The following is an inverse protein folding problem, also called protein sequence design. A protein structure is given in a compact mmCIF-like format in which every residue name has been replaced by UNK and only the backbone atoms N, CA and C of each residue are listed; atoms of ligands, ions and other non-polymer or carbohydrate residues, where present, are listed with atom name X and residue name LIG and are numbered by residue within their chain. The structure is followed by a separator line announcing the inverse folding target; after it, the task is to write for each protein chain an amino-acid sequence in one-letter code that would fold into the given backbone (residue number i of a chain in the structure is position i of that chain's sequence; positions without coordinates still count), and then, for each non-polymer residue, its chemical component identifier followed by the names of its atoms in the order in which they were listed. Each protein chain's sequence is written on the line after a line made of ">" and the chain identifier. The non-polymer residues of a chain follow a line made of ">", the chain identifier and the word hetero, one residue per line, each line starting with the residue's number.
data_IF_671422388937
#
_entry.id   IF_671422388937
#
_cell.length_a   1.000
_cell.length_b   1.000
_cell.length_c   1.000
_cell.angle_alpha   90.00
_cell.angle_beta   90.00
_cell.angle_gamma   90.00
#
_symmetry.space_group_name_H-M   'P 1'
#
loop_
_entity.id
_entity.type
_entity.pdbx_description
1 polymer ?
#
# COMPACT_ATOMS: atom_id res chain seq x y z
N UNK A 1 -0.21 -19.03 12.06
CA UNK A 1 -1.57 -19.88 11.29
C UNK A 1 -2.38 -19.88 12.92
N UNK A 2 -3.12 -19.16 13.35
CA UNK A 2 -3.55 -18.60 14.75
C UNK A 2 -5.08 -19.45 14.40
N UNK A 3 -5.03 -20.38 14.44
CA UNK A 3 -6.44 -21.41 14.75
C UNK A 3 -6.13 -21.10 16.41
N UNK A 4 -7.48 -20.49 16.86
CA UNK A 4 -7.67 -20.44 18.35
C UNK A 4 -8.11 -21.75 19.01
N UNK A 5 -8.84 -22.47 18.38
CA UNK A 5 -9.07 -24.44 19.03
C UNK A 5 -7.78 -24.80 18.60
N UNK A 6 -7.06 -25.54 19.03
CA UNK A 6 -6.15 -26.50 18.86
C UNK A 6 -6.39 -27.81 17.78
N UNK A 7 -7.50 -27.38 16.97
CA UNK A 7 -8.37 -28.78 16.16
C UNK A 7 -7.42 -29.03 14.86
N UNK A 8 -6.64 -30.00 14.48
CA UNK A 8 -6.45 -30.47 13.39
C UNK A 8 -7.40 -30.61 12.01
N UNK A 9 -6.59 -29.84 11.31
CA UNK A 9 -7.61 -29.72 9.92
C UNK A 9 -6.82 -30.13 8.82
N UNK A 10 -7.60 -31.13 7.71
CA UNK A 10 -7.13 -31.60 6.21
C UNK A 10 -7.26 -30.42 5.56
N UNK A 11 -5.89 -30.30 4.85
CA UNK A 11 -5.60 -29.07 4.28
C UNK A 11 -5.15 -29.65 2.65
N UNK A 12 -5.52 -29.70 1.23
CA UNK A 12 -5.07 -30.28 0.40
C UNK A 12 -4.81 -29.35 -0.31
N UNK A 13 -3.61 -29.20 -1.04
CA UNK A 13 -3.27 -27.91 -1.87
C UNK A 13 -2.98 -28.56 -3.18
N UNK A 14 -3.27 -27.53 -4.45
CA UNK A 14 -2.93 -28.24 -5.63
C UNK A 14 -2.33 -26.98 -6.63
N UNK A 15 -1.69 -26.99 -7.28
CA UNK A 15 -0.93 -25.90 -8.10
C UNK A 15 -0.68 -26.96 -9.53
N UNK A 16 -1.08 -25.65 -10.59
CA UNK A 16 -0.80 -26.12 -11.84
C UNK A 16 -0.87 -24.88 -12.89
N UNK A 17 -0.46 -25.11 -14.44
CA UNK A 17 -0.37 -23.80 -15.06
C UNK A 17 -1.83 -23.78 -15.97
N UNK A 18 -2.32 -22.13 -15.73
CA UNK A 18 -3.15 -22.04 -16.26
C UNK A 18 -2.92 -20.55 -17.01
N UNK A 19 -2.62 -21.21 -18.96
CA UNK A 19 -2.01 -19.61 -19.94
C UNK A 19 -0.49 -19.97 -19.21
N UNK A 20 -0.13 -18.46 -18.88
CA UNK A 20 0.88 -17.78 -18.09
C UNK A 20 0.71 -17.71 -16.40
N UNK A 21 -0.09 -18.25 -15.80
CA UNK A 21 -0.09 -18.14 -14.85
C UNK A 21 -0.29 -19.34 -13.80
N UNK A 22 0.27 -19.28 -12.39
CA UNK A 22 0.35 -20.56 -11.41
C UNK A 22 -1.14 -20.80 -10.96
N UNK A 23 -1.69 -21.18 -10.95
CA UNK A 23 -2.99 -21.72 -9.91
C UNK A 23 -2.67 -21.79 -8.75
N UNK A 24 -2.98 -21.58 -7.72
CA UNK A 24 -2.89 -22.68 -6.21
C UNK A 24 -4.12 -22.61 -5.63
N UNK A 25 -4.44 -23.57 -5.24
CA UNK A 25 -5.88 -24.09 -4.63
C UNK A 25 -5.69 -24.59 -3.38
N UNK A 26 -6.60 -24.17 -2.44
CA UNK A 26 -6.33 -24.76 -1.35
C UNK A 26 -7.87 -25.02 -0.92
N UNK A 27 -7.77 -26.54 -0.47
CA UNK A 27 -9.14 -27.20 -0.15
C UNK A 27 -9.04 -27.76 1.45
N UNK A 28 -10.18 -27.30 1.81
CA UNK A 28 -9.92 -27.79 3.51
C UNK A 28 -11.17 -28.67 3.22
N UNK A 29 -10.84 -30.05 3.96
CA UNK A 29 -11.59 -31.22 3.95
C UNK A 29 -12.28 -30.75 5.17
N UNK A 30 -13.45 -31.22 5.15
CA UNK A 30 -14.57 -30.80 6.28
C UNK A 30 -15.51 -31.88 6.15
N UNK A 31 -16.03 -32.14 7.61
CA UNK A 31 -17.38 -33.15 7.31
C UNK A 31 -18.72 -31.68 7.99
N UNK A 32 -19.80 -32.03 7.80
CA UNK A 32 -20.95 -31.18 7.29
C UNK A 32 -20.80 -30.44 8.90
N UNK A 33 -20.30 -30.80 10.45
CA UNK A 33 -20.55 -30.86 11.33
C UNK A 33 -19.69 -29.69 11.77
N UNK A 34 -18.18 -29.49 10.94
CA UNK A 34 -17.37 -28.97 10.76
C UNK A 34 -16.86 -27.86 10.09
N UNK A 35 -18.41 -27.49 8.89
CA UNK A 35 -18.38 -26.26 8.20
C UNK A 35 -18.24 -25.04 8.80
N UNK A 36 -18.51 -24.69 9.61
CA UNK A 36 -18.73 -23.44 10.42
C UNK A 36 -17.41 -23.14 10.80
N UNK A 37 -16.78 -24.03 11.45
CA UNK A 37 -14.98 -23.67 11.72
C UNK A 37 -14.32 -23.73 11.15
N UNK A 38 -14.23 -24.28 9.79
CA UNK A 38 -13.38 -23.99 8.26
C UNK A 38 -13.57 -22.87 7.56
N UNK A 39 -15.44 -22.27 7.81
CA UNK A 39 -15.56 -21.00 7.17
C UNK A 39 -14.89 -19.92 7.84
N UNK A 40 -15.06 -20.12 9.43
CA UNK A 40 -13.85 -18.96 10.57
C UNK A 40 -12.64 -18.85 9.77
N UNK A 41 -11.74 -20.55 9.66
CA UNK A 41 -10.25 -20.19 9.38
C UNK A 41 -10.27 -19.84 8.04
N UNK A 42 -11.34 -19.62 7.00
CA UNK A 42 -11.13 -19.51 6.06
C UNK A 42 -11.14 -17.42 5.95
N UNK A 43 -12.60 -17.03 7.15
CA UNK A 43 -12.29 -15.69 7.19
C UNK A 43 -11.04 -15.09 7.95
N UNK A 44 -10.32 -15.90 8.90
CA UNK A 44 -9.34 -15.07 9.53
C UNK A 44 -7.82 -15.24 8.54
N UNK A 45 -8.26 -15.97 7.55
CA UNK A 45 -7.09 -16.23 6.68
C UNK A 45 -6.71 -15.28 5.74
N UNK A 46 -8.30 -14.83 5.16
CA UNK A 46 -8.70 -13.39 4.42
C UNK A 46 -8.34 -12.57 5.24
N UNK A 47 -9.09 -12.26 6.37
CA UNK A 47 -8.14 -10.87 7.05
C UNK A 47 -6.93 -10.64 7.67
N UNK A 48 -6.15 -11.54 8.02
CA UNK A 48 -4.68 -11.77 7.99
C UNK A 48 -4.24 -11.84 6.52
N UNK A 49 -4.39 -12.09 5.38
CA UNK A 49 -4.12 -11.68 4.30
C UNK A 49 -4.28 -9.95 3.79
N UNK A 50 -5.37 -9.65 4.74
CA UNK A 50 -5.73 -8.10 4.27
C UNK A 50 -4.45 -7.35 5.30
N UNK A 51 -4.53 -7.73 6.50
CA UNK A 51 -3.14 -6.80 7.11
C UNK A 51 -2.50 -7.14 6.46
N UNK A 52 -1.31 -5.55 6.57
CA UNK A 52 0.41 -5.31 6.70
C UNK A 52 1.03 -5.40 7.58
N UNK A 53 1.91 -6.57 7.70
CA UNK A 53 2.83 -7.23 8.60
C UNK A 53 4.07 -7.10 8.41
N UNK A 54 4.25 -5.56 9.10
CA UNK A 54 5.59 -4.70 9.16
C UNK A 54 5.84 -4.61 7.64
N UNK A 55 5.13 -3.96 6.92
CA UNK A 55 5.36 -3.88 5.20
C UNK A 55 4.71 -2.83 4.54
N UNK A 56 5.08 -2.78 3.50
CA UNK A 56 4.76 -1.22 2.56
C UNK A 56 4.54 -2.03 1.63
N UNK A 57 3.15 -1.70 1.11
CA UNK A 57 3.00 -2.61 -0.35
C UNK A 57 3.63 -1.14 -1.50
N UNK A 58 4.38 -1.90 -2.61
CA UNK A 58 5.09 -1.42 -3.35
C UNK A 58 4.81 -2.45 -4.92
N UNK A 59 4.07 -0.85 -5.20
CA UNK A 59 3.69 -1.19 -7.34
C UNK A 59 4.73 -1.17 -7.76
N UNK A 60 5.11 -2.25 -9.07
CA UNK A 60 6.55 -1.84 -9.86
C UNK A 60 6.34 -2.96 -11.03
N UNK A 61 6.59 -2.66 -11.95
CA UNK A 61 6.15 -3.75 -13.09
C UNK A 61 4.78 -4.41 -13.33
N UNK A 62 3.82 -3.96 -13.13
CA UNK A 62 2.39 -3.86 -12.92
C UNK A 62 1.96 -4.84 -12.20
N UNK A 63 2.82 -4.88 -10.90
CA UNK A 63 2.15 -6.01 -9.53
C UNK A 63 2.44 -4.73 -8.24
N UNK A 64 1.98 -5.39 -7.24
CA UNK A 64 1.56 -5.09 -6.05
C UNK A 64 2.74 -6.17 -5.14
N UNK A 65 3.71 -5.66 -4.38
CA UNK A 65 4.57 -6.85 -3.58
C UNK A 65 4.77 -5.77 -2.40
N UNK A 66 5.30 -7.01 -1.19
CA UNK A 66 5.68 -6.48 -0.11
C UNK A 66 6.96 -5.99 0.12
N UNK A 67 6.97 -4.71 0.73
CA UNK A 67 8.36 -3.68 0.52
C UNK A 67 8.91 -3.96 2.31
N UNK A 68 9.26 -5.24 2.94
CA UNK A 68 9.96 -4.90 3.65
C UNK A 68 10.99 -4.46 4.53
N UNK A 69 11.88 -4.12 3.30
CA UNK A 69 13.12 -3.22 3.27
C UNK A 69 12.57 -1.90 3.33
N UNK A 70 11.72 -1.04 2.66
CA UNK A 70 11.21 -0.04 3.36
C UNK A 70 10.12 0.40 4.32
N UNK A 71 9.94 -1.09 4.70
CA UNK A 71 9.18 -0.66 6.26
C UNK A 71 10.37 -0.39 7.43
N UNK A 72 11.27 -1.09 7.23
CA UNK A 72 12.56 -0.93 8.17
C UNK A 72 13.37 0.68 7.65
N UNK A 73 13.33 1.41 6.92
CA UNK A 73 13.44 2.30 5.76
C UNK A 73 12.61 3.25 6.94
N UNK A 74 11.55 3.19 7.08
CA UNK A 74 10.67 4.10 7.58
C UNK A 74 10.85 4.27 8.96
N UNK A 75 10.76 3.15 9.64
CA UNK A 75 11.02 2.73 10.77
C UNK A 75 12.28 3.81 11.53
N UNK A 76 13.26 4.01 11.07
CA UNK A 76 14.28 4.23 11.07
C UNK A 76 14.62 6.00 10.91
N UNK A 77 13.02 6.05 10.13
CA UNK A 77 13.48 7.74 9.79
C UNK A 77 12.21 8.81 11.14
N UNK A 78 12.95 9.92 10.98
CA UNK A 78 12.74 10.52 12.19
C UNK A 78 13.18 12.22 11.56
N UNK A 79 11.88 12.97 12.06
CA UNK A 79 11.56 14.63 11.23
C UNK A 79 13.09 15.40 12.01
N UNK A 80 13.67 15.13 12.66
CA UNK A 80 15.09 15.60 13.18
C UNK A 80 15.95 15.72 12.04
N UNK A 81 16.21 14.72 11.51
CA UNK A 81 16.83 14.05 10.04
C UNK A 81 16.68 14.57 9.00
N UNK A 82 15.55 15.68 8.83
CA UNK A 82 15.22 16.13 7.36
C UNK A 82 15.38 17.03 7.42
N UNK A 83 16.44 17.60 6.69
CA UNK A 83 16.45 19.03 6.41
C UNK A 83 16.07 20.10 5.83
N UNK A 84 14.97 20.42 6.55
CA UNK A 84 14.01 21.75 5.82
C UNK A 84 13.72 22.57 7.09
N UNK A 85 13.12 23.97 6.57
CA UNK A 85 12.99 24.52 7.69
C UNK A 85 11.90 24.52 8.63
N UNK A 86 11.71 25.11 9.72
CA UNK A 86 11.07 24.63 10.77
C UNK A 86 9.75 24.90 10.31
N UNK A 87 9.22 26.13 9.31
CA UNK A 87 7.89 26.31 9.21
C UNK A 87 7.48 25.87 8.39
N UNK A 88 8.42 24.65 7.28
CA UNK A 88 8.14 24.11 6.21
C UNK A 88 7.75 22.95 7.05
N UNK A 89 8.57 22.13 7.70
CA UNK A 89 8.14 20.99 8.20
C UNK A 89 6.65 20.76 9.27
N UNK A 90 6.28 21.83 9.99
CA UNK A 90 5.29 22.15 10.48
C UNK A 90 3.86 22.47 9.46
N UNK A 91 4.07 22.94 8.71
CA UNK A 91 3.23 22.89 7.09
C UNK A 91 2.79 21.47 7.01
N UNK A 92 3.64 20.57 6.60
CA UNK A 92 4.06 19.29 5.71
C UNK A 92 2.83 18.49 6.91
N UNK A 93 3.65 18.50 8.14
CA UNK A 93 2.77 17.82 9.20
C UNK A 93 1.52 18.14 9.32
N UNK A 94 1.32 19.45 9.50
CA UNK A 94 -0.51 19.35 10.05
C UNK A 94 -1.08 19.73 8.92
N UNK A 95 -0.77 20.02 7.52
CA UNK A 95 -1.85 19.36 6.49
C UNK A 95 -1.95 18.39 6.46
N UNK A 96 -1.56 17.59 6.57
CA UNK A 96 -1.41 15.66 6.39
C UNK A 96 -2.33 15.79 7.75
N UNK A 97 -2.18 16.26 8.88
CA UNK A 97 -2.68 15.73 10.15
C UNK A 97 -4.07 16.03 9.79
N UNK A 98 -4.25 17.32 9.62
CA UNK A 98 -5.31 18.22 9.42
C UNK A 98 -6.48 17.55 8.18
N UNK A 99 -5.65 16.97 7.07
CA UNK A 99 -6.68 15.96 6.38
C UNK A 99 -7.04 14.91 6.54
N UNK A 100 -6.07 14.23 7.59
CA UNK A 100 -6.51 12.92 8.31
C UNK A 100 -7.79 12.76 8.93
N UNK A 101 -7.83 14.15 10.05
CA UNK A 101 -8.62 14.58 10.87
C UNK A 101 -9.93 14.99 10.25
N UNK A 102 -9.67 15.77 9.18
CA UNK A 102 -10.99 16.57 8.45
C UNK A 102 -12.16 15.52 8.01
N UNK A 103 -11.55 13.80 8.31
CA UNK A 103 -12.21 13.20 6.91
C UNK A 103 -13.73 12.96 7.61
N UNK A 104 -14.32 12.89 8.29
CA UNK A 104 -15.59 13.45 8.67
C UNK A 104 -16.17 13.98 7.79
N UNK A 105 -16.00 15.51 7.79
CA UNK A 105 -16.44 16.68 7.03
C UNK A 105 -16.75 16.40 5.90
N UNK A 106 -15.56 15.74 5.18
CA UNK A 106 -15.61 14.97 3.88
C UNK A 106 -16.79 14.32 3.88
N UNK A 107 -16.92 13.01 4.32
CA UNK A 107 -17.76 12.03 4.35
C UNK A 107 -18.92 12.77 4.43
N UNK A 108 -19.50 13.58 5.61
CA UNK A 108 -20.27 14.19 5.51
C UNK A 108 -21.50 15.42 4.70
N UNK A 109 -20.09 15.92 3.62
CA UNK A 109 -20.54 16.58 2.38
C UNK A 109 -20.88 15.46 1.16
N UNK A 110 -20.62 14.22 1.36
CA UNK A 110 -20.76 13.59 0.56
C UNK A 110 -19.10 13.70 -0.92
N UNK A 111 -18.41 14.66 -0.81
CA UNK A 111 -17.06 14.59 -1.60
C UNK A 111 -16.31 13.34 -1.37
N UNK A 112 -15.81 12.74 -2.29
CA UNK A 112 -14.37 12.36 -2.44
C UNK A 112 -13.17 13.26 -1.43
N UNK A 113 -12.83 12.30 -0.65
CA UNK A 113 -11.32 12.35 0.55
C UNK A 113 -10.14 12.19 -0.23
N UNK A 114 -10.05 13.39 -1.20
CA UNK A 114 -8.82 12.96 -1.78
C UNK A 114 -7.50 14.11 -1.65
N UNK A 115 -6.70 14.49 -1.12
CA UNK A 115 -5.97 15.65 -0.68
C UNK A 115 -4.58 14.40 -1.24
N UNK A 116 -3.96 15.70 -2.97
CA UNK A 116 -3.02 15.60 -3.39
C UNK A 116 -1.76 16.57 -2.51
N UNK A 117 -0.58 16.27 -2.24
CA UNK A 117 0.35 17.48 -1.98
C UNK A 117 1.27 16.80 -3.21
N UNK A 118 1.14 18.02 -3.56
CA UNK A 118 1.86 18.51 -4.97
C UNK A 118 3.80 18.87 -4.36
N UNK A 119 4.69 17.90 -4.33
CA UNK A 119 5.93 18.62 -3.75
C UNK A 119 7.05 19.77 -4.46
N UNK A 120 7.34 20.62 -4.90
CA UNK A 120 7.64 21.77 -5.53
C UNK A 120 9.34 20.94 -6.02
N UNK A 121 9.50 21.25 -7.47
CA UNK A 121 10.79 20.59 -7.94
C UNK A 121 11.92 20.45 -7.20
N UNK A 122 12.31 20.15 -6.16
CA UNK A 122 13.82 20.28 -5.91
C UNK A 122 14.51 19.54 -6.89
N UNK A 123 16.03 20.46 -6.28
CA UNK A 123 17.18 19.95 -7.96
C UNK A 123 17.76 18.59 -7.25
N UNK A 124 18.57 18.25 -8.55
CA UNK A 124 19.19 16.80 -8.41
C UNK A 124 19.81 16.14 -6.98
N UNK A 125 20.28 17.56 -6.45
CA UNK A 125 21.14 17.03 -5.02
C UNK A 125 20.05 17.00 -3.90
N UNK A 126 18.92 17.14 -3.99
CA UNK A 126 17.91 17.19 -3.01
C UNK A 126 16.97 16.04 -2.90
N UNK A 127 17.47 14.84 -3.38
CA UNK A 127 16.30 13.69 -4.13
C UNK A 127 16.22 13.02 -2.11
N UNK A 128 17.42 13.13 -1.80
CA UNK A 128 17.67 12.55 -0.29
C UNK A 128 16.84 13.24 0.65
N UNK A 129 16.92 14.25 0.78
CA UNK A 129 15.88 15.53 1.41
C UNK A 129 14.38 15.40 1.50
N UNK A 130 14.23 14.98 0.16
CA UNK A 130 12.50 14.38 0.05
C UNK A 130 12.04 12.96 0.05
N UNK A 131 13.33 11.81 0.20
CA UNK A 131 12.65 10.52 0.27
C UNK A 131 13.21 10.52 2.24
N UNK A 132 13.85 11.20 2.69
CA UNK A 132 13.67 10.99 4.23
C UNK A 132 12.29 11.45 4.68
N UNK A 133 11.81 12.68 4.08
CA UNK A 133 11.04 13.74 4.51
C UNK A 133 9.37 13.01 3.84
N UNK A 134 9.70 12.13 3.08
CA UNK A 134 8.72 11.51 2.40
C UNK A 134 8.62 9.68 3.88
N UNK A 135 9.66 9.45 4.16
CA UNK A 135 9.93 8.18 5.25
C UNK A 135 9.05 8.96 6.78
N UNK A 136 9.33 10.04 7.06
CA UNK A 136 9.25 10.61 8.44
C UNK A 136 7.37 10.56 8.07
N UNK A 137 6.89 11.44 6.77
CA UNK A 137 5.53 11.52 6.83
C UNK A 137 4.64 10.06 7.31
N UNK A 138 5.53 8.80 6.47
CA UNK A 138 5.09 7.35 6.80
C UNK A 138 4.64 7.58 8.10
N UNK A 139 5.97 7.95 8.57
CA UNK A 139 5.75 6.85 9.91
C UNK A 139 5.19 7.63 11.02
N UNK A 140 4.45 8.62 10.69
CA UNK A 140 3.64 9.62 11.72
C UNK A 140 2.53 9.58 11.21
N UNK A 141 1.69 9.13 10.05
CA UNK A 141 0.17 8.41 10.16
C UNK A 141 -0.34 7.43 10.55
N UNK A 142 -1.38 7.21 11.35
CA UNK A 142 -1.50 5.93 11.42
C UNK A 142 -2.14 5.06 10.16
N UNK A 143 -2.15 5.27 9.30
CA UNK A 143 -2.88 4.54 8.10
C UNK A 143 -1.81 3.86 6.91
N UNK A 144 -2.16 2.78 6.47
CA UNK A 144 -1.21 2.41 5.27
C UNK A 144 -0.64 2.65 4.63
N UNK A 145 0.58 2.82 4.09
CA UNK A 145 0.78 3.68 3.12
C UNK A 145 1.46 2.58 1.54
N UNK A 146 0.92 3.24 0.75
CA UNK A 146 1.05 2.42 -0.18
C UNK A 146 2.15 3.36 -1.16
N UNK A 147 3.14 2.50 -2.12
CA UNK A 147 3.90 3.02 -2.55
C UNK A 147 4.42 2.81 -4.04
N UNK A 148 4.09 3.75 -5.15
CA UNK A 148 3.75 3.02 -6.18
C UNK A 148 5.22 3.63 -6.87
N UNK A 149 6.59 3.01 -7.42
CA UNK A 149 7.92 3.50 -7.98
C UNK A 149 7.28 3.54 -9.58
N UNK A 150 6.51 3.35 -10.46
CA UNK A 150 6.26 2.67 -12.15
C UNK A 150 5.32 2.43 -12.20
N UNK A 151 4.26 3.14 -13.21
CA UNK A 151 3.24 2.61 -13.30
C UNK A 151 3.01 1.92 -14.70
N UNK A 152 4.71 1.64 -15.64
CA UNK A 152 5.18 0.77 -16.52
C UNK A 152 5.13 -0.23 -16.03
N UNK A 153 4.49 -1.36 -17.47
CA UNK A 153 4.28 -2.61 -17.53
C UNK A 153 4.69 -2.96 -18.80
N UNK A 154 4.52 -4.56 -18.51
CA UNK A 154 4.48 -5.65 -19.69
C UNK A 154 3.61 -5.32 -21.02
N UNK A 155 2.74 -4.90 -20.32
CA UNK A 155 0.88 -5.35 -20.99
C UNK A 155 0.89 -4.05 -21.67
N UNK A 156 0.21 -2.64 -20.29
CA UNK A 156 -0.03 -1.42 -20.57
C UNK A 156 0.04 -0.20 -19.63
N UNK A 157 0.71 0.60 -19.79
CA UNK A 157 0.74 1.40 -18.74
C UNK A 157 -1.04 2.36 -18.31
N UNK A 158 -1.99 2.29 -18.54
CA UNK A 158 -3.11 2.70 -18.69
C UNK A 158 -3.70 1.58 -17.68
N UNK A 159 -3.35 0.19 -18.28
CA UNK A 159 -4.32 -0.93 -17.33
C UNK A 159 -3.72 -0.58 -15.86
N UNK A 160 -2.47 -1.00 -15.90
CA UNK A 160 -1.28 -1.12 -14.85
C UNK A 160 -1.78 0.09 -13.71
N UNK A 161 -2.07 1.37 -14.38
CA UNK A 161 -2.63 2.65 -13.44
C UNK A 161 -3.73 1.88 -12.76
N UNK A 162 -5.26 1.52 -13.67
CA UNK A 162 -6.29 1.16 -13.78
C UNK A 162 -6.04 0.22 -12.08
N UNK A 163 -5.33 -0.60 -12.29
CA UNK A 163 -5.27 -2.04 -11.55
C UNK A 163 -4.51 -1.66 -10.25
N UNK A 164 -3.54 -0.81 -10.56
CA UNK A 164 -3.19 0.05 -8.84
C UNK A 164 -3.63 0.58 -8.00
N UNK A 165 -4.92 1.22 -8.54
CA UNK A 165 -5.64 2.04 -8.22
C UNK A 165 -6.97 1.04 -7.28
N UNK A 166 -7.53 0.39 -8.31
CA UNK A 166 -8.37 -0.12 -7.68
C UNK A 166 -8.08 -1.66 -6.38
N UNK A 167 -6.81 -2.12 -6.58
CA UNK A 167 -6.24 -2.76 -5.54
C UNK A 167 -6.13 -1.96 -4.60
N UNK A 168 -5.52 -0.56 -4.49
CA UNK A 168 -5.15 0.16 -3.33
C UNK A 168 -6.68 0.67 -2.61
N UNK A 169 -7.87 0.70 -2.96
CA UNK A 169 -8.70 0.42 -2.36
C UNK A 169 -9.49 -0.49 -1.49
N UNK A 170 -8.82 -1.12 -1.62
CA UNK A 170 -9.00 -2.55 -0.48
C UNK A 170 -8.68 -1.93 0.76
N UNK A 171 -7.08 -1.21 0.65
CA UNK A 171 -6.56 -0.58 2.05
C UNK A 171 -7.20 1.18 2.05
N UNK A 172 -8.45 1.12 1.57
CA UNK A 172 -8.85 2.87 2.62
C UNK A 172 -9.08 2.65 3.89
N UNK A 173 -8.98 3.38 4.62
CA UNK A 173 -7.90 4.85 4.44
C UNK A 173 -6.41 4.66 4.36
N UNK A 174 -5.62 4.92 3.33
CA UNK A 174 -4.28 4.82 3.53
C UNK A 174 -3.76 6.20 2.76
N UNK A 175 -2.51 6.54 2.72
CA UNK A 175 -1.53 7.29 2.17
C UNK A 175 -0.79 6.89 0.72
N UNK A 176 -0.88 7.61 -0.69
CA UNK A 176 -0.38 6.95 -2.00
C UNK A 176 1.07 7.84 -1.92
N UNK A 177 1.99 7.02 -1.80
CA UNK A 177 3.29 7.77 -2.25
C UNK A 177 3.20 7.61 -4.24
N UNK A 178 4.03 8.46 -4.53
CA UNK A 178 3.70 8.57 -6.28
C UNK A 178 5.43 8.69 -6.43
N UNK A 179 6.39 8.15 -6.75
CA UNK A 179 7.99 8.34 -6.93
C UNK A 179 8.25 8.89 -8.63
N UNK A 180 7.32 8.24 -9.84
CA UNK A 180 7.31 8.62 -10.76
C UNK A 180 6.12 9.52 -11.11
N UNK A 181 5.83 10.44 -11.47
CA UNK A 181 5.54 11.58 -12.84
C UNK A 181 5.95 11.87 -13.65
N UNK A 182 7.31 12.22 -14.28
CA UNK A 182 7.68 11.96 -15.10
C UNK A 182 8.00 11.24 -16.29
N UNK A 183 6.88 11.31 -16.91
CA UNK A 183 6.64 10.90 -18.72
C UNK A 183 7.61 12.00 -19.14
N UNK A 184 8.80 11.77 -19.24
CA UNK A 184 9.79 12.10 -20.57
C UNK A 184 9.58 11.70 -22.20
N UNK A 185 8.42 12.35 -22.71
CA UNK A 185 8.61 12.73 -23.95
C UNK A 185 7.23 13.16 -24.72
N UNK A 186 6.89 13.96 -24.96
CA UNK A 186 6.26 14.86 -26.42
C UNK A 186 7.38 14.71 -27.10
N UNK A 187 7.67 14.10 -27.98
CA UNK A 187 8.45 14.07 -29.22
C UNK A 187 8.35 15.37 -30.17
N UNK A 188 8.96 15.81 -30.18
CA UNK A 188 9.50 16.70 -31.25
C UNK A 188 10.15 15.97 -32.37
N UNK A 189 9.41 15.59 -33.54
CA UNK A 189 10.36 15.23 -34.42
C UNK A 189 10.39 13.60 -34.29
#
# INVERSE_FOLDING_TARGET
>A
MLCRDWKDHVCYFATWLEGYSIIRVHYFLHSEKRKTGIEDIALQTCAYAMELHQEILVFNNGNWSSGHALWKGVQKSDWKDVILDTTTKYRLRSDVENFCNGRDVFKHLGIPCKHGTVKPPLSPGHTNILTISIKALMKSISYPSLYIISFKSYIYEEYSMVAAFDSAQAFMPYMLILEDLESKNIGNF
#
